data_IF_352390035090
#
_entry.id   IF_352390035090
#
_cell.length_a   1.000
_cell.length_b   1.000
_cell.length_c   1.000
_cell.angle_alpha   90.00
_cell.angle_beta   90.00
_cell.angle_gamma   90.00
#
_symmetry.space_group_name_H-M   'P 1'
#
loop_
_entity.id
_entity.type
_entity.pdbx_description
1 polymer ?
#
# COMPACT_ATOMS: atom_id res chain seq x y z
N UNK A 1 11.47 42.29 -20.36
CA UNK A 1 12.12 41.10 -21.36
C UNK A 1 10.61 40.53 -21.96
N UNK A 2 10.63 41.10 -23.43
CA UNK A 2 9.60 40.47 -24.19
C UNK A 2 9.25 39.30 -24.28
N UNK A 3 7.93 38.74 -23.80
CA UNK A 3 8.29 37.04 -24.04
C UNK A 3 7.76 36.54 -25.70
N UNK A 4 8.35 35.74 -26.17
CA UNK A 4 7.90 35.63 -27.71
C UNK A 4 7.34 34.45 -27.15
N UNK A 5 6.13 34.23 -28.10
CA UNK A 5 4.39 33.70 -28.00
C UNK A 5 4.84 32.69 -28.92
N UNK A 6 5.91 32.58 -30.11
CA UNK A 6 5.93 32.03 -30.90
C UNK A 6 6.63 30.48 -30.21
N UNK A 7 7.46 30.77 -29.77
CA UNK A 7 8.19 29.10 -29.14
C UNK A 7 6.97 28.82 -27.65
N UNK A 8 6.37 27.62 -27.65
CA UNK A 8 5.74 26.79 -27.00
C UNK A 8 6.35 26.54 -25.51
N UNK A 9 7.87 26.46 -25.47
CA UNK A 9 8.53 26.59 -24.30
C UNK A 9 8.09 27.41 -23.05
N UNK A 10 9.20 28.59 -24.22
CA UNK A 10 8.98 29.92 -23.53
C UNK A 10 7.62 30.42 -22.74
N UNK A 11 6.29 30.33 -24.12
CA UNK A 11 5.49 30.61 -23.77
C UNK A 11 4.70 29.60 -22.24
N UNK A 12 4.58 28.56 -22.06
CA UNK A 12 4.70 27.68 -21.24
C UNK A 12 5.19 27.92 -19.75
N UNK A 13 6.60 28.21 -19.73
CA UNK A 13 7.69 28.80 -18.30
C UNK A 13 6.42 30.06 -18.02
N UNK A 14 6.09 30.77 -18.92
CA UNK A 14 5.54 32.37 -18.76
C UNK A 14 4.10 32.22 -17.96
N UNK A 15 3.31 31.51 -18.97
CA UNK A 15 1.96 31.16 -18.04
C UNK A 15 2.20 30.43 -16.62
N UNK A 16 3.35 29.57 -16.78
CA UNK A 16 3.36 28.87 -14.85
C UNK A 16 4.02 29.88 -13.88
N UNK A 17 4.60 31.30 -14.14
CA UNK A 17 5.02 31.86 -13.15
C UNK A 17 4.54 32.77 -13.04
N UNK A 18 2.74 33.21 -14.09
CA UNK A 18 1.98 34.32 -13.55
C UNK A 18 0.91 33.02 -13.32
N UNK A 19 0.64 31.87 -12.96
CA UNK A 19 -0.30 31.80 -12.88
C UNK A 19 -0.61 31.17 -10.94
N UNK A 20 -1.41 32.13 -10.12
CA UNK A 20 -1.63 32.91 -9.19
C UNK A 20 -2.95 31.76 -9.04
N UNK A 21 -3.80 31.42 -10.27
CA UNK A 21 -5.01 30.04 -10.29
C UNK A 21 -5.23 29.87 -11.53
N UNK A 22 -4.97 28.51 -11.94
CA UNK A 22 -4.99 27.51 -13.40
C UNK A 22 -6.79 27.91 -13.66
N UNK A 23 -7.65 28.52 -13.24
CA UNK A 23 -8.73 28.63 -13.18
C UNK A 23 -9.28 27.60 -14.65
N UNK A 24 -9.06 28.04 -15.66
CA UNK A 24 -9.90 27.68 -16.91
C UNK A 24 -8.97 26.75 -17.73
N UNK A 25 -7.75 25.85 -16.86
CA UNK A 25 -6.78 24.78 -17.34
C UNK A 25 -5.93 25.00 -18.55
N UNK A 26 -5.70 26.20 -18.44
CA UNK A 26 -5.34 26.88 -19.96
C UNK A 26 -3.65 26.06 -20.18
N UNK A 27 -2.65 26.60 -18.70
CA UNK A 27 -1.43 25.72 -18.44
C UNK A 27 -1.44 24.57 -18.96
N UNK A 28 -2.43 23.59 -18.46
CA UNK A 28 -2.89 21.74 -18.82
C UNK A 28 -3.34 21.92 -20.37
N UNK A 29 -3.81 22.41 -20.97
CA UNK A 29 -4.20 22.63 -22.50
C UNK A 29 -2.99 22.97 -23.61
N UNK A 30 -1.98 23.93 -22.91
CA UNK A 30 -1.11 23.94 -23.48
C UNK A 30 -0.04 23.48 -23.18
N UNK A 31 0.61 22.41 -21.94
CA UNK A 31 1.35 21.29 -22.05
C UNK A 31 0.58 20.22 -22.70
N UNK A 32 -0.52 20.01 -22.96
CA UNK A 32 -0.88 18.96 -24.14
C UNK A 32 -0.65 19.31 -25.64
N UNK A 33 -0.06 20.37 -25.96
CA UNK A 33 0.49 20.66 -27.30
C UNK A 33 1.64 20.28 -27.30
N UNK A 34 2.37 20.20 -26.66
CA UNK A 34 3.85 19.91 -26.93
C UNK A 34 4.08 18.39 -27.61
N UNK A 35 5.24 18.56 -28.10
CA UNK A 35 5.45 17.06 -28.63
C UNK A 35 6.11 16.61 -27.71
N UNK A 36 5.85 14.80 -27.82
CA UNK A 36 6.72 14.02 -26.78
C UNK A 36 7.58 14.30 -26.52
N UNK A 37 9.04 14.70 -26.93
CA UNK A 37 10.52 14.95 -26.79
C UNK A 37 9.96 15.73 -26.00
N UNK A 38 10.08 17.14 -26.38
CA UNK A 38 10.06 18.88 -25.56
C UNK A 38 8.78 18.50 -24.05
N UNK A 39 7.65 17.65 -23.84
CA UNK A 39 7.41 17.35 -22.80
C UNK A 39 7.99 16.69 -21.97
N UNK A 40 8.85 15.56 -22.06
CA UNK A 40 10.02 14.81 -21.69
C UNK A 40 10.83 15.75 -21.21
N UNK A 41 11.52 16.53 -21.92
CA UNK A 41 12.73 17.38 -21.41
C UNK A 41 12.04 18.26 -20.35
N UNK A 42 11.64 19.01 -20.83
CA UNK A 42 11.01 19.73 -20.18
C UNK A 42 10.12 19.40 -18.68
N UNK A 43 9.72 18.52 -18.59
CA UNK A 43 9.32 17.76 -17.12
C UNK A 43 10.41 17.28 -16.35
N UNK A 44 11.77 16.86 -17.25
CA UNK A 44 12.89 16.58 -16.75
C UNK A 44 13.62 17.58 -15.67
N UNK A 45 13.10 18.99 -16.61
CA UNK A 45 14.24 19.92 -15.93
C UNK A 45 13.20 21.00 -14.54
N UNK A 46 12.14 20.32 -14.61
CA UNK A 46 11.03 20.91 -13.38
C UNK A 46 10.72 19.30 -12.73
N UNK A 47 11.27 17.98 -12.68
CA UNK A 47 10.93 17.17 -11.83
C UNK A 47 11.32 17.47 -10.47
N UNK A 48 12.23 18.23 -9.95
CA UNK A 48 12.82 18.85 -8.79
C UNK A 48 11.95 19.63 -8.19
N UNK A 49 11.15 20.34 -8.90
CA UNK A 49 10.51 21.56 -8.31
C UNK A 49 8.75 20.87 -7.95
N UNK A 50 7.68 21.44 -6.45
CA UNK A 50 6.75 21.37 -6.47
C UNK A 50 5.93 22.49 -7.27
N UNK A 51 5.45 22.16 -8.48
CA UNK A 51 4.67 23.42 -9.48
C UNK A 51 3.38 22.49 -10.19
N UNK A 52 2.48 23.59 -10.60
CA UNK A 52 1.55 23.47 -11.45
C UNK A 52 2.09 22.80 -12.91
N UNK A 53 3.10 23.57 -13.16
CA UNK A 53 4.01 23.22 -14.78
C UNK A 53 4.41 21.71 -14.43
N UNK A 54 5.16 21.15 -12.99
CA UNK A 54 5.47 19.87 -13.33
C UNK A 54 4.46 18.29 -13.20
N UNK A 55 3.37 18.84 -12.76
CA UNK A 55 1.83 18.49 -12.45
C UNK A 55 1.26 18.55 -13.96
N UNK A 56 1.34 19.52 -14.47
CA UNK A 56 0.60 19.63 -16.18
C UNK A 56 2.07 18.75 -17.03
N UNK A 57 3.04 18.91 -17.19
CA UNK A 57 3.98 17.80 -18.06
C UNK A 57 3.92 16.51 -17.91
N UNK A 58 3.66 15.81 -16.09
CA UNK A 58 3.76 14.48 -15.78
C UNK A 58 2.22 14.07 -16.40
N UNK A 59 1.44 14.65 -16.24
CA UNK A 59 0.01 13.99 -16.73
C UNK A 59 -0.03 14.06 -18.35
N UNK A 60 0.20 14.99 -18.99
CA UNK A 60 1.09 14.87 -20.05
C UNK A 60 1.71 13.68 -20.87
N UNK A 61 3.08 13.66 -20.19
CA UNK A 61 3.98 12.52 -20.41
C UNK A 61 3.29 11.37 -20.39
N UNK A 62 2.45 10.73 -18.99
CA UNK A 62 2.18 9.81 -18.79
C UNK A 62 0.75 9.21 -19.96
N UNK A 63 -0.01 10.53 -20.26
CA UNK A 63 -1.12 10.12 -21.72
C UNK A 63 -0.39 9.80 -22.56
N UNK A 64 1.10 10.51 -23.31
CA UNK A 64 1.77 10.08 -24.00
C UNK A 64 2.56 8.38 -23.84
N UNK A 65 2.50 8.36 -22.94
CA UNK A 65 2.87 7.01 -22.60
C UNK A 65 2.10 5.81 -23.01
N UNK A 66 1.07 5.96 -22.16
CA UNK A 66 -0.59 5.66 -22.49
C UNK A 66 -0.42 5.25 -24.03
N UNK A 67 -0.65 6.16 -25.01
CA UNK A 67 -0.87 5.87 -25.96
C UNK A 67 0.54 5.15 -26.70
N UNK A 68 1.34 5.17 -26.65
CA UNK A 68 2.86 4.83 -26.76
C UNK A 68 4.02 5.00 -26.24
N UNK A 69 4.48 3.98 -25.18
CA UNK A 69 6.10 4.13 -24.71
C UNK A 69 6.78 4.31 -26.34
N UNK A 70 7.64 5.60 -25.72
CA UNK A 70 8.75 5.86 -26.83
C UNK A 70 10.42 6.30 -26.42
N UNK A 71 11.34 6.43 -27.31
CA UNK A 71 12.43 6.68 -26.82
C UNK A 71 12.80 7.83 -25.74
N UNK A 72 12.12 8.75 -25.85
CA UNK A 72 12.08 9.62 -24.50
C UNK A 72 11.66 9.78 -23.37
N UNK A 73 10.19 8.63 -23.04
CA UNK A 73 9.59 8.66 -21.78
C UNK A 73 11.20 7.25 -21.54
N UNK A 74 11.67 6.50 -22.06
CA UNK A 74 12.54 5.69 -21.89
C UNK A 74 14.08 6.53 -21.65
N UNK A 75 14.23 7.97 -21.89
CA UNK A 75 15.52 8.34 -21.37
C UNK A 75 15.42 9.28 -20.05
N UNK A 76 13.75 9.68 -20.47
CA UNK A 76 13.28 10.27 -18.93
C UNK A 76 13.38 9.70 -17.76
N UNK A 77 12.72 8.52 -17.78
CA UNK A 77 12.73 7.79 -16.62
C UNK A 77 14.45 6.94 -16.43
N UNK A 78 15.46 6.44 -16.85
CA UNK A 78 16.60 6.43 -16.66
C UNK A 78 17.32 7.68 -16.24
N UNK A 79 16.81 9.16 -16.39
CA UNK A 79 17.65 9.98 -15.87
C UNK A 79 16.77 10.39 -14.75
N UNK A 80 15.56 10.12 -14.31
CA UNK A 80 15.04 11.07 -12.98
C UNK A 80 15.37 9.47 -12.09
N UNK A 81 15.68 7.88 -12.66
CA UNK A 81 15.88 6.88 -11.71
C UNK A 81 17.46 7.42 -11.39
N UNK A 82 18.06 8.08 -11.88
CA UNK A 82 19.65 8.25 -11.66
C UNK A 82 19.88 9.82 -10.59
N UNK A 83 18.07 10.65 -10.80
CA UNK A 83 18.03 12.12 -10.24
C UNK A 83 18.03 11.14 -8.59
N UNK A 84 17.06 10.45 -8.59
CA UNK A 84 16.50 9.88 -7.03
C UNK A 84 17.92 9.18 -6.22
N UNK A 85 18.65 8.75 -7.14
CA UNK A 85 19.72 8.14 -6.21
C UNK A 85 20.57 9.24 -5.93
N UNK A 86 21.17 10.30 -6.41
CA UNK A 86 22.08 11.64 -6.33
C UNK A 86 21.18 12.13 -4.79
N UNK A 87 20.00 12.36 -5.27
CA UNK A 87 19.21 13.50 -4.71
C UNK A 87 19.45 13.57 -2.88
N UNK A 88 19.27 14.60 -2.42
CA UNK A 88 18.57 14.71 -0.43
C UNK A 88 17.56 14.07 -0.75
N UNK A 89 17.08 14.13 0.88
CA UNK A 89 15.84 13.42 0.73
C UNK A 89 14.48 14.21 -0.25
N UNK A 90 14.52 15.01 0.34
CA UNK A 90 13.08 16.03 -0.30
C UNK A 90 13.14 15.81 -1.52
N UNK A 91 14.07 15.85 -2.54
CA UNK A 91 14.22 16.42 -3.87
C UNK A 91 13.58 14.61 -4.50
N UNK A 92 14.69 13.24 -3.53
CA UNK A 92 14.51 12.09 -3.60
C UNK A 92 12.99 11.57 -3.43
N UNK A 93 12.27 12.23 -2.73
CA UNK A 93 10.48 12.29 -2.67
C UNK A 93 9.98 12.89 -3.81
N UNK A 94 10.23 14.10 -4.38
CA UNK A 94 9.70 14.76 -5.47
C UNK A 94 9.89 14.00 -6.64
N UNK A 95 10.94 13.88 -6.91
CA UNK A 95 11.52 12.92 -8.33
C UNK A 95 10.66 11.52 -8.26
N UNK A 96 10.51 10.77 -6.91
CA UNK A 96 10.15 9.29 -6.82
C UNK A 96 8.48 9.72 -7.08
N UNK A 97 7.89 10.87 -6.82
CA UNK A 97 6.32 11.18 -7.39
C UNK A 97 6.62 10.92 -8.78
N UNK A 98 6.89 11.53 -9.23
CA UNK A 98 7.02 11.83 -11.08
C UNK A 98 7.46 10.01 -11.70
N UNK A 99 8.09 9.39 -11.31
CA UNK A 99 8.08 8.09 -11.28
C UNK A 99 7.39 7.05 -11.09
N UNK A 100 6.92 7.46 -10.07
CA UNK A 100 5.54 6.26 -9.28
C UNK A 100 4.36 6.64 -10.17
N UNK A 101 3.73 7.74 -10.96
CA UNK A 101 2.85 8.41 -11.51
C UNK A 101 3.24 7.21 -13.74
N UNK A 102 4.24 8.06 -13.62
CA UNK A 102 4.79 6.88 -14.82
C UNK A 102 4.98 5.69 -15.12
N UNK A 103 5.24 4.71 -14.14
CA UNK A 103 5.69 3.31 -13.42
C UNK A 103 4.15 2.74 -14.35
N UNK A 104 3.15 2.94 -13.95
CA UNK A 104 1.99 1.41 -14.36
C UNK A 104 2.15 1.52 -15.87
N UNK A 105 2.32 2.32 -16.99
CA UNK A 105 2.06 3.34 -18.33
C UNK A 105 3.33 2.40 -18.96
N UNK A 106 4.65 2.15 -18.63
CA UNK A 106 5.96 1.98 -18.57
C UNK A 106 6.03 0.18 -18.90
N UNK A 107 6.74 -0.53 -19.87
CA UNK A 107 6.82 -1.95 -20.16
C UNK A 107 7.17 -2.99 -18.92
N UNK A 108 7.16 -3.79 -19.10
CA UNK A 108 7.53 -4.21 -17.54
C UNK A 108 8.75 -4.77 -17.31
N UNK A 109 9.77 -4.59 -18.13
CA UNK A 109 11.22 -4.55 -17.72
C UNK A 109 11.78 -3.30 -17.35
N UNK A 110 11.06 -1.80 -17.76
CA UNK A 110 11.06 -0.70 -17.24
C UNK A 110 10.52 -0.49 -15.44
N UNK A 111 8.87 -1.30 -15.49
CA UNK A 111 8.57 -1.30 -14.31
C UNK A 111 9.72 -1.57 -12.99
N UNK A 112 9.66 -3.12 -13.18
CA UNK A 112 10.55 -3.85 -12.46
C UNK A 112 11.97 -2.41 -11.96
N UNK A 113 12.86 -2.39 -13.01
CA UNK A 113 13.73 -1.25 -12.84
C UNK A 113 13.47 -0.20 -11.92
N UNK A 114 12.14 0.15 -11.46
CA UNK A 114 11.61 1.66 -10.81
C UNK A 114 11.30 0.71 -9.48
N UNK A 115 10.61 -0.21 -9.60
CA UNK A 115 10.27 -0.77 -8.59
C UNK A 115 11.20 -1.21 -7.54
N UNK A 116 12.27 -2.14 -8.01
CA UNK A 116 13.78 -2.37 -7.81
C UNK A 116 14.20 -1.16 -7.02
N UNK A 117 14.88 0.27 -7.85
CA UNK A 117 15.04 1.34 -7.40
C UNK A 117 14.20 1.55 -6.45
N UNK A 118 13.31 1.43 -6.15
CA UNK A 118 12.48 2.19 -5.10
C UNK A 118 12.28 1.28 -3.87
N UNK A 119 12.54 0.17 -3.42
CA UNK A 119 12.17 -1.23 -2.52
C UNK A 119 13.66 -0.99 -2.11
N UNK A 120 14.79 -0.71 -2.76
CA UNK A 120 16.01 -0.31 -2.09
C UNK A 120 16.57 0.98 -1.47
N UNK A 121 15.97 1.79 -1.87
CA UNK A 121 15.60 2.97 -1.29
C UNK A 121 16.16 3.01 0.04
N UNK A 122 17.20 3.96 0.27
CA UNK A 122 16.98 4.17 2.00
C UNK A 122 16.04 5.01 2.36
N UNK A 123 15.27 6.01 1.89
CA UNK A 123 14.28 6.57 2.22
C UNK A 123 13.10 5.57 2.29
N UNK A 124 12.76 5.36 3.43
CA UNK A 124 11.37 4.40 3.77
C UNK A 124 10.18 5.14 3.00
N UNK A 125 9.53 6.37 2.40
CA UNK A 125 8.55 7.22 1.70
C UNK A 125 8.73 6.70 0.46
N UNK A 126 9.95 6.35 -0.02
CA UNK A 126 9.83 5.98 -1.38
C UNK A 126 10.14 4.35 -1.54
N UNK A 127 10.40 3.53 -0.37
CA UNK A 127 10.16 1.93 -0.15
C UNK A 127 8.60 2.16 -0.54
N UNK A 128 7.72 2.58 0.24
CA UNK A 128 6.14 2.57 0.83
C UNK A 128 5.97 2.95 -0.92
N UNK A 129 6.20 3.70 -1.69
CA UNK A 129 5.66 3.80 -3.00
C UNK A 129 6.56 2.91 -3.67
N UNK A 130 7.50 2.05 -3.92
CA UNK A 130 7.98 0.77 -4.66
C UNK A 130 6.76 -0.32 -3.69
N UNK A 131 6.63 -0.59 -2.37
CA UNK A 131 5.75 -1.79 -1.76
C UNK A 131 4.40 -1.61 -2.89
N UNK A 132 3.44 -0.23 -2.86
CA UNK A 132 2.27 -0.30 -3.53
C UNK A 132 2.71 0.22 -5.05
N UNK A 133 3.52 -0.08 -5.95
CA UNK A 133 3.57 -0.56 -7.47
C UNK A 133 3.57 -1.67 -7.42
N UNK A 134 4.91 -2.23 -6.79
CA UNK A 134 4.60 -3.82 -6.78
C UNK A 134 3.02 -4.45 -6.23
N UNK A 135 2.44 -4.27 -5.08
CA UNK A 135 1.46 -4.84 -4.57
C UNK A 135 0.11 -4.34 -6.29
N UNK A 136 0.11 -3.71 -7.10
CA UNK A 136 -0.53 -2.99 -7.98
C UNK A 136 0.39 -3.80 -9.53
N UNK A 137 0.68 -4.72 -9.68
CA UNK A 137 1.29 -5.48 -10.76
C UNK A 137 0.63 -6.84 -11.09
N UNK A 138 0.93 -7.30 -12.03
CA UNK A 138 -0.22 -8.38 -12.20
C UNK A 138 0.71 -9.30 -12.04
N UNK A 139 2.00 -9.29 -12.71
CA UNK A 139 3.13 -10.30 -11.97
C UNK A 139 4.43 -9.84 -11.21
N UNK A 140 4.01 -9.44 -10.17
CA UNK A 140 5.56 -8.91 -9.37
C UNK A 140 6.60 -9.87 -9.66
N UNK A 141 7.69 -9.31 -8.98
CA UNK A 141 8.65 -10.15 -8.86
C UNK A 141 9.26 -10.18 -6.99
N UNK A 142 8.60 -11.09 -7.05
CA UNK A 142 8.49 -11.89 -5.09
C UNK A 142 10.00 -11.64 -4.89
N UNK A 143 11.32 -12.33 -5.66
CA UNK A 143 12.82 -11.96 -4.92
C UNK A 143 12.94 -10.61 -4.67
N UNK A 144 12.28 -9.56 -5.25
CA UNK A 144 12.83 -7.85 -4.70
C UNK A 144 12.28 -7.72 -3.92
N UNK A 145 10.84 -7.95 -3.33
CA UNK A 145 10.24 -7.97 -1.80
C UNK A 145 10.74 -8.40 -0.77
N UNK A 146 11.39 -9.98 -0.89
CA UNK A 146 11.81 -10.79 -0.04
C UNK A 146 13.52 -10.01 0.43
N UNK A 147 14.13 -9.50 -0.43
CA UNK A 147 15.27 -8.70 -0.37
C UNK A 147 14.85 -7.66 0.57
N UNK A 148 13.96 -6.66 0.28
CA UNK A 148 13.82 -5.79 0.71
C UNK A 148 13.71 -5.91 2.15
N UNK A 149 12.51 -6.72 2.29
CA UNK A 149 11.86 -7.38 3.59
C UNK A 149 13.27 -8.02 4.86
N UNK A 150 14.09 -8.80 3.98
CA UNK A 150 15.54 -9.08 4.56
C UNK A 150 16.48 -7.52 5.00
N UNK A 151 16.35 -6.59 4.43
CA UNK A 151 17.34 -5.65 4.06
C UNK A 151 16.85 -4.79 5.31
N UNK A 152 15.31 -4.70 5.69
CA UNK A 152 14.36 -2.95 5.94
C UNK A 152 14.10 -3.85 7.19
N UNK A 153 13.35 -4.59 6.86
CA UNK A 153 12.10 -4.81 7.49
C UNK A 153 11.08 -4.17 7.69
N UNK A 154 10.60 -3.32 7.06
CA UNK A 154 9.23 -2.43 7.02
C UNK A 154 8.01 -3.34 7.01
N UNK A 155 6.88 -3.00 8.03
CA UNK A 155 5.46 -3.32 8.21
C UNK A 155 4.77 -3.20 6.76
N UNK A 156 4.72 -2.62 5.78
CA UNK A 156 4.15 -2.94 4.47
C UNK A 156 4.82 -3.38 3.46
N UNK A 157 6.24 -4.09 3.55
CA UNK A 157 6.68 -4.68 3.09
C UNK A 157 6.01 -6.49 3.90
N UNK A 158 6.27 -6.29 5.04
CA UNK A 158 5.32 -7.80 5.67
C UNK A 158 4.42 -8.07 5.33
N UNK A 159 3.07 -6.89 4.92
CA UNK A 159 1.92 -7.09 4.76
C UNK A 159 2.04 -7.35 3.29
N UNK A 160 2.61 -7.03 2.47
CA UNK A 160 2.81 -6.46 1.05
C UNK A 160 3.18 -8.94 0.67
N UNK A 161 3.98 -9.35 1.25
CA UNK A 161 4.54 -10.58 1.42
C UNK A 161 3.45 -11.39 2.00
N UNK A 162 2.92 -11.19 2.69
CA UNK A 162 1.85 -11.78 2.98
C UNK A 162 0.78 -12.42 2.04
N UNK A 163 0.18 -11.37 1.37
CA UNK A 163 -0.57 -11.12 0.36
C UNK A 163 -0.43 -11.50 -0.86
N UNK A 164 1.14 -11.61 -1.28
CA UNK A 164 1.44 -12.29 -2.68
C UNK A 164 2.24 -13.25 -2.58
N UNK A 165 2.76 -13.73 -1.53
CA UNK A 165 3.99 -14.83 -1.71
C UNK A 165 3.10 -16.16 -1.44
N UNK A 166 3.35 -17.23 -2.06
CA UNK A 166 3.01 -18.37 -1.65
C UNK A 166 2.59 -18.86 -0.61
N UNK A 167 1.78 -19.93 -0.46
CA UNK A 167 1.68 -20.20 1.19
C UNK A 167 2.42 -21.27 1.47
N UNK A 168 3.37 -22.02 1.00
CA UNK A 168 4.41 -22.67 1.24
C UNK A 168 6.01 -21.75 1.74
N UNK A 169 6.41 -20.69 0.71
CA UNK A 169 7.10 -19.54 1.32
C UNK A 169 6.92 -18.59 2.26
N UNK A 170 5.34 -18.39 2.41
CA UNK A 170 4.87 -18.00 4.02
C UNK A 170 5.04 -18.78 5.17
N UNK A 171 4.40 -20.08 5.23
CA UNK A 171 5.20 -20.96 6.34
C UNK A 171 6.28 -21.09 6.46
N UNK A 172 7.71 -20.45 5.52
CA UNK A 172 8.59 -20.62 6.05
C UNK A 172 9.62 -19.37 6.77
N UNK A 173 8.63 -18.25 6.67
CA UNK A 173 8.65 -16.84 6.90
C UNK A 173 7.95 -16.48 7.80
N UNK A 174 6.92 -17.29 8.32
CA UNK A 174 6.38 -17.13 9.27
C UNK A 174 6.88 -16.31 10.70
N UNK A 175 7.42 -17.50 10.98
CA UNK A 175 7.87 -16.44 12.55
C UNK A 175 8.91 -15.29 12.34
N UNK A 176 9.51 -14.71 11.10
CA UNK A 176 10.33 -13.60 10.75
C UNK A 176 8.88 -12.68 10.60
N UNK A 177 7.49 -12.56 9.69
CA UNK A 177 6.76 -11.58 9.77
C UNK A 177 6.02 -11.50 10.91
N UNK A 178 5.52 -12.74 11.37
CA UNK A 178 4.45 -12.23 12.87
C UNK A 178 4.47 -10.90 13.68
N UNK A 179 6.40 -10.32 13.87
CA UNK A 179 6.31 -9.50 14.87
C UNK A 179 6.41 -8.42 14.25
N UNK A 180 6.04 -8.12 12.82
CA UNK A 180 5.76 -6.98 11.96
C UNK A 180 4.20 -7.08 12.06
N UNK A 181 3.17 -7.49 12.21
CA UNK A 181 2.08 -7.50 11.71
C UNK A 181 1.12 -7.73 13.18
N UNK A 182 0.81 -6.37 13.28
CA UNK A 182 0.58 -5.51 14.29
C UNK A 182 -0.57 -5.85 14.72
N UNK A 183 -2.24 -5.76 13.40
CA UNK A 183 -3.27 -5.93 13.47
C UNK A 183 -3.81 -7.40 13.04
N UNK A 184 -4.83 -7.61 14.24
CA UNK A 184 -5.82 -8.79 14.52
C UNK A 184 -6.22 -9.18 12.49
N UNK A 185 -6.43 -8.31 11.87
CA UNK A 185 -6.82 -8.54 10.50
C UNK A 185 -5.79 -8.79 9.54
N UNK A 186 -4.55 -8.25 9.67
CA UNK A 186 -2.79 -8.91 9.07
C UNK A 186 -2.95 -10.60 9.95
N UNK A 187 -2.86 -10.58 10.92
CA UNK A 187 -3.08 -12.32 11.40
C UNK A 187 -3.64 -12.91 10.54
N UNK A 188 -4.84 -12.48 10.80
CA UNK A 188 -5.85 -13.73 10.11
C UNK A 188 -5.61 -13.80 8.86
N UNK A 189 -5.43 -12.43 7.73
CA UNK A 189 -5.22 -13.09 6.92
C UNK A 189 -3.76 -13.98 6.81
N UNK A 190 -2.92 -13.54 7.11
CA UNK A 190 -1.58 -14.83 7.41
C UNK A 190 -2.00 -16.06 7.86
N UNK A 191 -3.08 -16.07 8.75
CA UNK A 191 -2.93 -17.75 8.76
C UNK A 191 -3.86 -18.19 8.12
N UNK A 192 -5.32 -17.71 7.58
CA UNK A 192 -5.78 -18.37 6.40
C UNK A 192 -5.06 -18.31 4.97
N UNK A 193 -4.06 -18.20 4.78
CA UNK A 193 -3.53 -18.10 3.82
C UNK A 193 -1.94 -19.88 4.18
N UNK A 194 -1.91 -19.86 5.43
CA UNK A 194 -1.12 -20.83 6.28
C UNK A 194 -1.98 -22.29 6.46
N UNK A 195 -3.61 -22.40 6.54
CA UNK A 195 -3.93 -23.29 6.67
C UNK A 195 -4.37 -23.88 5.10
N UNK A 196 -4.18 -22.92 4.20
CA UNK A 196 -3.96 -23.97 2.56
C UNK A 196 -3.58 -24.87 2.69
N UNK A 197 -2.24 -24.90 3.52
CA UNK A 197 -1.31 -25.99 3.51
C UNK A 197 -1.37 -27.35 4.69
N UNK A 198 -2.05 -26.81 5.65
CA UNK A 198 -1.64 -27.60 6.72
C UNK A 198 -3.17 -27.56 7.78
N UNK A 199 -4.23 -28.34 7.80
CA UNK A 199 -5.55 -27.90 8.89
C UNK A 199 -5.37 -27.17 10.22
N UNK A 200 -4.22 -27.85 10.70
CA UNK A 200 -3.67 -27.57 12.15
C UNK A 200 -2.89 -26.23 12.26
N UNK A 201 -2.54 -25.39 11.89
CA UNK A 201 -2.28 -23.88 11.93
C UNK A 201 -2.65 -23.31 13.13
N UNK A 202 -4.35 -23.23 12.73
CA UNK A 202 -4.18 -22.21 13.60
C UNK A 202 -4.26 -21.89 14.89
N UNK A 203 -3.63 -23.59 15.82
CA UNK A 203 -3.86 -23.18 17.61
C UNK A 203 -2.78 -21.96 17.95
N UNK A 204 -1.86 -21.48 17.33
CA UNK A 204 -0.94 -20.75 17.45
C UNK A 204 -1.64 -19.16 17.33
N UNK A 205 -2.69 -18.92 16.39
CA UNK A 205 -3.18 -17.70 16.22
C UNK A 205 -4.31 -17.47 17.66
N UNK A 206 -4.53 -18.41 18.39
CA UNK A 206 -5.43 -18.53 19.84
C UNK A 206 -4.62 -17.71 20.69
N UNK A 207 -3.24 -18.39 21.10
CA UNK A 207 -2.35 -17.25 22.20
C UNK A 207 -2.16 -15.70 21.66
N UNK A 208 -2.11 -15.70 20.58
CA UNK A 208 -1.75 -14.08 19.95
C UNK A 208 -2.69 -13.08 19.71
N UNK A 209 -4.01 -13.98 19.20
CA UNK A 209 -5.21 -12.83 19.52
C UNK A 209 -6.59 -14.08 18.81
N UNK A 210 -7.24 -14.17 20.08
CA UNK A 210 -8.50 -15.15 20.77
C UNK A 210 -9.23 -14.57 19.30
N UNK A 211 -9.72 -13.06 19.02
CA UNK A 211 -10.57 -12.76 18.03
C UNK A 211 -10.42 -13.60 16.90
N UNK A 212 -9.29 -12.77 16.38
CA UNK A 212 -8.82 -13.59 14.98
C UNK A 212 -8.61 -15.23 15.06
N UNK A 213 -8.60 -15.46 15.75
CA UNK A 213 -8.58 -16.88 15.84
C UNK A 213 -9.95 -17.50 15.76
N UNK A 214 -10.86 -17.35 16.46
CA UNK A 214 -12.22 -17.57 15.94
C UNK A 214 -13.19 -17.02 14.74
N UNK A 215 -12.13 -15.95 14.28
CA UNK A 215 -12.83 -15.44 13.08
C UNK A 215 -12.03 -16.41 11.77
N UNK A 216 -10.98 -17.41 11.56
CA UNK A 216 -10.39 -17.61 11.28
C UNK A 216 -10.68 -19.01 10.84
N UNK A 217 -11.40 -19.80 12.07
CA UNK A 217 -12.06 -21.08 12.07
C UNK A 217 -13.52 -20.92 11.82
N UNK A 218 -13.61 -20.05 12.12
CA UNK A 218 -15.10 -19.93 11.35
C UNK A 218 -14.75 -19.60 9.42
N UNK A 219 -14.08 -19.17 9.12
CA UNK A 219 -14.04 -19.18 7.78
C UNK A 219 -13.31 -20.45 7.27
N UNK A 220 -12.75 -21.50 8.13
CA UNK A 220 -12.11 -22.65 7.31
C UNK A 220 -13.44 -23.47 7.59
N UNK A 221 -15.13 -23.09 8.42
CA UNK A 221 -15.96 -24.05 8.12
C UNK A 221 -15.72 -24.91 9.96
N UNK A 222 -14.42 -24.75 10.79
CA UNK A 222 -14.31 -25.28 11.55
C UNK A 222 -15.67 -24.56 13.07
N UNK A 223 -15.33 -25.79 14.41
CA UNK A 223 -16.17 -24.94 15.13
C UNK A 223 -15.17 -25.41 16.74
N UNK A 224 -15.39 -24.79 18.03
CA UNK A 224 -14.89 -25.10 18.58
C UNK A 224 -16.03 -25.29 19.94
N UNK A 225 -15.77 -26.18 21.12
CA UNK A 225 -16.49 -26.09 22.17
C UNK A 225 -16.96 -24.75 22.49
N UNK A 226 -18.54 -25.18 23.24
CA UNK A 226 -19.00 -24.38 23.86
C UNK A 226 -18.35 -23.70 24.86
N UNK A 227 -18.08 -24.16 25.64
CA UNK A 227 -17.23 -23.36 26.90
C UNK A 227 -15.80 -22.76 26.57
N UNK A 228 -15.19 -23.54 25.54
CA UNK A 228 -13.91 -22.23 25.27
C UNK A 228 -14.55 -21.82 24.45
N UNK A 229 -15.32 -21.13 24.04
CA UNK A 229 -16.05 -20.15 22.89
C UNK A 229 -16.44 -18.98 24.36
N UNK A 230 -17.09 -19.63 25.14
CA UNK A 230 -17.61 -18.56 26.58
C UNK A 230 -16.10 -17.89 26.71
N UNK A 231 -15.24 -18.66 26.99
CA UNK A 231 -13.70 -18.11 27.78
C UNK A 231 -13.32 -17.35 26.98
N UNK A 232 -13.56 -17.09 25.78
CA UNK A 232 -13.11 -16.11 24.72
C UNK A 232 -13.58 -14.30 24.69
N UNK A 233 -15.22 -15.24 24.85
CA UNK A 233 -16.53 -14.33 24.71
C UNK A 233 -15.82 -13.49 26.18
N UNK A 234 -15.67 -13.88 27.26
CA UNK A 234 -15.12 -13.41 28.85
C UNK A 234 -14.04 -12.71 28.78
N UNK A 235 -12.74 -12.95 27.98
CA UNK A 235 -11.44 -12.22 27.99
C UNK A 235 -11.47 -10.89 26.76
N UNK A 236 -12.30 -11.27 25.60
CA UNK A 236 -12.81 -10.45 24.57
C UNK A 236 -13.57 -9.37 24.94
N UNK A 237 -14.51 -9.28 26.15
CA UNK A 237 -15.57 -8.42 26.41
C UNK A 237 -15.34 -6.75 26.24
N UNK A 238 -14.13 -6.38 26.10
CA UNK A 238 -13.47 -4.81 25.94
C UNK A 238 -13.06 -4.91 24.53
N UNK A 239 -13.02 -5.93 23.98
CA UNK A 239 -11.98 -5.31 22.41
C UNK A 239 -13.23 -4.98 21.54
N UNK A 240 -12.48 -3.97 20.99
CA UNK A 240 -13.57 -3.60 19.63
C UNK A 240 -14.03 -4.05 18.45
N UNK A 241 -13.09 -5.22 18.33
CA UNK A 241 -13.32 -6.32 17.97
C UNK A 241 -14.79 -6.93 17.98
N UNK A 242 -15.11 -6.96 19.31
CA UNK A 242 -16.15 -8.16 19.76
C UNK A 242 -17.41 -8.60 18.75
N UNK A 243 -18.37 -7.37 18.19
CA UNK A 243 -18.78 -7.69 16.76
C UNK A 243 -18.42 -8.83 15.87
N UNK A 244 -16.91 -8.76 15.77
CA UNK A 244 -16.29 -10.18 15.11
C UNK A 244 -16.21 -11.44 15.37
N UNK A 245 -16.19 -11.37 16.79
CA UNK A 245 -16.12 -12.48 17.85
C UNK A 245 -17.98 -13.31 17.67
N UNK A 246 -18.94 -11.86 18.14
CA UNK A 246 -20.16 -12.63 17.99
C UNK A 246 -20.32 -13.16 16.60
N UNK A 247 -20.02 -12.86 15.48
CA UNK A 247 -20.07 -13.00 13.99
C UNK A 247 -19.75 -14.24 13.82
N UNK A 248 -18.32 -14.56 14.39
CA UNK A 248 -18.08 -15.96 14.15
C UNK A 248 -18.47 -16.97 15.03
N UNK A 249 -19.17 -16.90 16.19
CA UNK A 249 -19.77 -17.69 16.89
C UNK A 249 -20.85 -18.16 16.29
N UNK A 250 -21.40 -17.24 15.64
CA UNK A 250 -22.89 -17.51 15.14
C UNK A 250 -22.38 -17.81 13.48
N UNK A 251 -21.35 -18.04 12.82
CA UNK A 251 -20.57 -19.12 11.70
C UNK A 251 -20.31 -20.08 12.19
N UNK A 252 -20.05 -20.22 13.39
CA UNK A 252 -19.11 -21.46 13.99
C UNK A 252 -20.75 -22.24 14.44
N UNK A 253 -22.17 -21.90 14.54
CA UNK A 253 -23.49 -22.37 14.61
C UNK A 253 -23.31 -23.13 16.40
N UNK A 254 -22.54 -21.59 17.26
CA UNK A 254 -22.32 -22.13 18.61
C UNK A 254 -23.94 -21.46 18.91
N UNK A 255 -25.08 -22.02 19.09
CA UNK A 255 -26.33 -21.63 19.20
C UNK A 255 -26.23 -20.95 21.01
N UNK A 256 -26.09 -22.09 22.07
CA UNK A 256 -25.75 -21.94 23.52
C UNK A 256 -24.92 -20.36 23.94
N UNK A 257 -24.02 -20.10 23.24
CA UNK A 257 -22.88 -19.19 23.28
C UNK A 257 -23.44 -18.03 23.33
N UNK A 258 -23.95 -17.78 21.66
CA UNK A 258 -25.21 -16.75 21.47
C UNK A 258 -26.28 -16.28 22.46
N UNK A 259 -27.16 -17.07 22.97
CA UNK A 259 -28.37 -17.13 23.97
C UNK A 259 -27.39 -16.53 25.18
N UNK A 260 -26.27 -17.18 25.65
CA UNK A 260 -25.84 -16.69 27.07
C UNK A 260 -25.17 -15.52 26.77
N UNK A 261 -24.37 -14.83 25.33
CA UNK A 261 -24.22 -13.45 25.04
C UNK A 261 -25.25 -12.95 25.37
N UNK A 262 -26.35 -12.80 25.04
CA UNK A 262 -27.69 -12.30 24.74
C UNK A 262 -28.17 -12.09 26.32
N UNK A 263 -28.18 -12.75 27.00
CA UNK A 263 -28.62 -12.72 28.55
C UNK A 263 -27.44 -11.87 29.22
N UNK A 264 -26.22 -12.24 28.73
CA UNK A 264 -25.73 -10.70 29.40
C UNK A 264 -25.47 -9.53 28.74
N UNK A 265 -25.67 -9.43 27.86
CA UNK A 265 -25.35 -7.96 26.81
C UNK A 265 -25.29 -6.82 27.79
N UNK A 266 -26.30 -6.06 28.15
CA UNK A 266 -25.80 -5.08 29.58
C UNK A 266 -24.44 -5.01 29.63
N UNK A 267 -24.41 -6.10 30.68
CA UNK A 267 -23.04 -6.22 31.09
C UNK A 267 -21.49 -6.24 30.24
N UNK A 268 -21.93 -7.16 29.17
CA UNK A 268 -20.55 -6.89 28.27
C UNK A 268 -20.80 -5.56 27.88
N UNK A 269 -21.49 -4.38 27.39
CA UNK A 269 -21.96 -3.30 26.43
C UNK A 269 -20.95 -2.39 27.76
N UNK A 270 -21.34 -2.77 28.54
CA UNK A 270 -20.59 -1.63 30.09
C UNK A 270 -19.42 -2.13 29.66
N UNK A 271 -18.75 -2.68 30.09
CA UNK A 271 -17.41 -3.10 29.49
C UNK A 271 -16.80 -2.54 28.24
N UNK A 272 -17.30 -2.70 27.81
CA UNK A 272 -16.93 -2.48 25.97
C UNK A 272 -16.85 -0.57 26.32
N UNK A 273 -17.93 -0.42 26.99
CA UNK A 273 -17.58 0.65 26.57
C UNK A 273 -16.55 1.71 28.27
N UNK A 274 -16.65 1.03 28.72
CA UNK A 274 -15.38 1.07 29.88
C UNK A 274 -14.14 1.22 29.21
N UNK A 275 -13.77 0.41 28.59
CA UNK A 275 -12.18 0.38 27.93
C UNK A 275 -12.04 0.89 26.62
N UNK A 276 -13.33 1.03 25.91
CA UNK A 276 -13.52 2.08 24.84
C UNK A 276 -12.98 3.83 25.15
N UNK A 277 -13.73 4.19 26.78
CA UNK A 277 -13.08 5.52 27.46
C UNK A 277 -11.89 5.61 28.20
N UNK A 278 -11.01 4.39 28.56
CA UNK A 278 -9.33 4.30 28.92
C UNK A 278 -8.61 4.37 27.49
N UNK A 279 -9.10 4.03 26.42
CA UNK A 279 -7.93 4.15 25.44
C UNK A 279 -7.99 5.62 24.89
N UNK A 280 -8.57 6.60 25.17
CA UNK A 280 -9.02 7.94 25.12
C UNK A 280 -8.23 9.33 25.73
N UNK A 281 -7.79 8.51 27.15
CA UNK A 281 -7.37 9.42 28.29
C UNK A 281 -5.97 8.95 28.43
#
# INVERSE_FOLDING_TARGET
>A
MKTDFSDPLAFLRHLAEQAVVDDIGLLRAVARCLAPEDAATLLRDEATRTSSLRDALLRKVVEDAEAGVRREHHTLVRQLLRAVESADGRTSQILAYSLSSLCPTLPRKKRRLVQEAFVRSRFVGIRRRGYRLIGKDKVPDLSIIVAAWREWGDPECAWLLVKLLPAADLASMKSELLPSLDQGWMLSRLFLRLAELDADFPDELERLDSVSYCYVLAKLGRTIPNEKAMSIVEQSAGDERFGLLVWSIGKMGLWEVLVAIQQRLPELEERRFAALMQHDA
#
